data_IF_246310093678
#
_entry.id   IF_246310093678
#
_cell.length_a   1.000
_cell.length_b   1.000
_cell.length_c   1.000
_cell.angle_alpha   90.00
_cell.angle_beta   90.00
_cell.angle_gamma   90.00
#
_symmetry.space_group_name_H-M   'P 1'
#
loop_
_entity.id
_entity.type
_entity.pdbx_description
1 polymer ?
#
# COMPACT_ATOMS: atom_id res chain seq x y z
N UNK A 1 51.14 -24.37 -22.55
CA UNK A 1 49.53 -23.44 -21.96
C UNK A 1 49.93 -22.12 -21.83
N UNK A 2 49.45 -21.03 -22.22
CA UNK A 2 49.20 -20.22 -22.61
C UNK A 2 48.54 -18.75 -20.98
N UNK A 3 49.95 -18.28 -20.13
CA UNK A 3 49.58 -17.73 -19.38
C UNK A 3 48.67 -16.48 -19.11
N UNK A 4 48.15 -16.05 -20.46
CA UNK A 4 47.29 -14.74 -20.51
C UNK A 4 45.93 -15.60 -20.24
N UNK A 5 45.89 -16.96 -20.58
CA UNK A 5 44.67 -17.76 -20.56
C UNK A 5 44.30 -17.71 -18.85
N UNK A 6 45.14 -18.19 -17.97
CA UNK A 6 44.88 -18.31 -17.08
C UNK A 6 44.69 -17.21 -15.85
N UNK A 7 45.57 -15.84 -16.02
CA UNK A 7 44.85 -14.55 -15.51
C UNK A 7 43.84 -14.60 -15.96
N UNK A 8 43.04 -14.00 -17.56
CA UNK A 8 41.95 -13.59 -17.82
C UNK A 8 40.62 -14.95 -16.98
N UNK A 9 41.10 -15.77 -16.75
CA UNK A 9 40.04 -16.67 -16.58
C UNK A 9 40.06 -16.44 -14.19
N UNK A 10 41.09 -15.90 -13.84
CA UNK A 10 41.15 -15.85 -12.62
C UNK A 10 40.75 -14.23 -12.21
N UNK A 11 40.72 -13.57 -13.06
CA UNK A 11 39.93 -12.53 -13.35
C UNK A 11 38.29 -12.19 -13.29
N UNK A 12 38.21 -13.05 -14.22
CA UNK A 12 36.43 -13.66 -14.07
C UNK A 12 35.97 -14.25 -12.97
N UNK A 13 36.75 -15.09 -12.22
CA UNK A 13 35.96 -16.05 -11.56
C UNK A 13 36.01 -14.60 -9.81
N UNK A 14 36.82 -13.90 -9.84
CA UNK A 14 37.24 -13.10 -8.70
C UNK A 14 35.94 -11.54 -9.09
N UNK A 15 35.90 -11.34 -10.03
CA UNK A 15 34.75 -10.59 -10.16
C UNK A 15 33.77 -10.86 -9.93
N UNK A 16 33.33 -12.33 -10.47
CA UNK A 16 31.66 -12.69 -10.15
C UNK A 16 31.72 -12.81 -8.92
N UNK A 17 32.78 -13.47 -8.24
CA UNK A 17 32.44 -13.40 -6.64
C UNK A 17 32.11 -12.42 -5.76
N UNK A 18 33.16 -11.61 -6.54
CA UNK A 18 32.75 -9.56 -5.97
C UNK A 18 31.35 -9.30 -6.19
N UNK A 19 30.92 -9.64 -7.28
CA UNK A 19 29.52 -9.22 -7.57
C UNK A 19 28.09 -10.01 -6.98
N UNK A 20 28.92 -11.20 -6.48
CA UNK A 20 27.61 -12.20 -6.09
C UNK A 20 27.80 -12.15 -4.82
N UNK A 21 28.81 -11.53 -3.78
CA UNK A 21 28.99 -10.74 -2.91
C UNK A 21 27.86 -9.48 -2.52
N UNK A 22 27.90 -8.62 -3.46
CA UNK A 22 27.90 -7.26 -3.58
C UNK A 22 25.91 -7.20 -3.29
N UNK A 23 25.38 -8.72 -4.60
CA UNK A 23 24.62 -8.84 -4.52
C UNK A 23 23.71 -9.16 -3.11
N UNK A 24 24.17 -10.00 -2.84
CA UNK A 24 24.00 -10.67 -1.46
C UNK A 24 23.96 -9.91 -0.30
N UNK A 25 24.84 -8.65 -0.25
CA UNK A 25 24.83 -7.55 0.59
C UNK A 25 23.59 -7.07 0.30
N UNK A 26 22.84 -5.93 -1.11
CA UNK A 26 22.18 -5.60 -1.31
C UNK A 26 20.59 -6.41 -1.34
N UNK A 27 20.88 -7.72 -1.36
CA UNK A 27 19.48 -8.88 -1.20
C UNK A 27 19.32 -8.48 0.94
N UNK A 28 20.21 -8.65 1.75
CA UNK A 28 20.27 -8.31 2.92
C UNK A 28 19.86 -7.02 3.22
N UNK A 29 20.53 -6.05 2.85
CA UNK A 29 19.89 -4.34 2.92
C UNK A 29 18.16 -3.96 2.41
N UNK A 30 18.05 -4.84 1.60
CA UNK A 30 16.58 -4.21 0.74
C UNK A 30 15.23 -4.55 1.97
N UNK A 31 14.55 -3.10 1.83
CA UNK A 31 13.69 -3.03 3.11
C UNK A 31 12.83 -4.32 2.80
N UNK A 32 12.39 -5.42 4.19
CA UNK A 32 11.60 -6.09 4.14
C UNK A 32 10.04 -5.77 4.14
N UNK A 33 9.96 -4.44 3.79
CA UNK A 33 8.47 -3.81 4.00
C UNK A 33 8.59 -3.18 2.62
N UNK A 34 7.84 -3.67 1.41
CA UNK A 34 7.76 -2.40 -0.07
C UNK A 34 5.75 -2.30 0.34
N UNK A 35 6.10 -1.37 -0.97
CA UNK A 35 4.37 -1.65 -1.44
C UNK A 35 3.46 -2.50 -1.68
N UNK A 36 2.90 -2.90 -1.12
CA UNK A 36 1.83 -3.69 -1.32
C UNK A 36 1.89 -4.83 -0.36
N UNK A 37 2.76 -4.87 0.54
CA UNK A 37 3.15 -5.66 1.44
C UNK A 37 2.06 -5.71 2.72
N UNK A 38 1.81 -6.25 3.27
CA UNK A 38 0.48 -6.59 3.99
C UNK A 38 1.09 -7.09 5.59
N UNK A 39 1.57 -6.54 6.90
CA UNK A 39 1.69 -6.49 7.76
C UNK A 39 0.50 -7.19 8.69
N UNK A 40 0.89 -8.53 9.42
CA UNK A 40 -0.18 -8.75 10.33
C UNK A 40 -0.11 -8.32 11.89
N UNK A 41 -0.93 -7.72 12.47
CA UNK A 41 -0.97 -7.29 13.93
C UNK A 41 -0.62 -8.77 14.75
N UNK A 42 0.27 -8.93 15.58
CA UNK A 42 0.94 -10.43 16.48
C UNK A 42 0.10 -10.25 17.96
N UNK A 43 -0.26 -10.78 18.47
CA UNK A 43 -1.03 -10.79 19.60
C UNK A 43 -0.27 -9.71 21.36
N UNK A 44 1.12 -9.40 20.61
CA UNK A 44 1.43 -8.41 21.37
C UNK A 44 0.92 -6.91 21.23
N UNK A 45 0.42 -6.78 20.32
CA UNK A 45 -0.30 -5.77 20.33
C UNK A 45 -1.77 -5.12 21.11
N UNK A 46 -1.81 -6.37 21.52
CA UNK A 46 -3.17 -6.87 22.83
C UNK A 46 -4.16 -5.49 22.42
N UNK A 47 -4.01 -4.23 23.38
CA UNK A 47 -5.07 -3.08 23.30
C UNK A 47 -4.54 -1.79 22.99
N UNK A 48 -3.74 -1.97 21.92
CA UNK A 48 -3.08 -1.17 20.99
C UNK A 48 -4.33 -0.51 19.67
N UNK A 49 -5.40 0.36 20.74
CA UNK A 49 -6.31 0.87 19.31
C UNK A 49 -5.12 1.83 18.20
N UNK A 50 -6.25 1.63 17.09
CA UNK A 50 -6.57 1.06 16.26
C UNK A 50 -6.07 -0.45 16.02
N UNK A 51 -4.70 -0.91 16.22
CA UNK A 51 -3.87 -1.53 15.22
C UNK A 51 -4.10 -2.83 16.57
N UNK A 52 -4.81 -3.30 17.32
CA UNK A 52 -5.17 -4.47 17.67
C UNK A 52 -5.73 -5.41 16.89
N UNK A 53 -4.99 -7.12 16.76
CA UNK A 53 -5.92 -7.52 14.96
C UNK A 53 -5.75 -6.80 13.67
N UNK A 54 -5.13 -5.83 13.67
CA UNK A 54 -5.35 -5.29 12.13
C UNK A 54 -4.69 -5.82 11.18
N UNK A 55 -5.25 -5.46 9.84
CA UNK A 55 -4.09 -5.75 9.30
C UNK A 55 -4.03 -4.33 8.56
N UNK A 56 -2.70 -4.40 7.82
CA UNK A 56 -2.41 -3.07 7.36
C UNK A 56 -1.81 -2.94 5.62
N UNK A 57 -2.16 -2.48 4.89
CA UNK A 57 -1.99 -2.55 3.80
C UNK A 57 -1.09 -1.18 3.39
N UNK A 58 0.39 -1.26 2.82
CA UNK A 58 1.34 -0.73 2.85
C UNK A 58 1.39 -0.02 1.51
N UNK A 59 1.10 1.31 1.21
CA UNK A 59 0.65 1.97 0.37
C UNK A 59 1.71 3.29 -0.43
N UNK A 60 2.56 3.33 0.77
CA UNK A 60 4.18 4.38 0.56
C UNK A 60 5.38 3.75 1.23
N UNK A 61 6.48 3.60 0.88
CA UNK A 61 7.38 2.57 1.66
C UNK A 61 8.70 4.01 1.34
N UNK A 62 9.40 4.59 2.11
CA UNK A 62 10.58 5.11 1.89
C UNK A 62 11.66 4.66 2.70
N UNK A 63 12.92 4.67 2.74
CA UNK A 63 14.10 4.82 4.43
C UNK A 63 13.65 5.83 4.74
N UNK A 64 14.07 7.10 3.74
CA UNK A 64 13.65 8.91 4.73
C UNK A 64 12.30 9.29 4.59
N UNK A 65 11.34 8.46 4.24
CA UNK A 65 9.74 8.71 4.78
C UNK A 65 8.71 7.97 5.61
N UNK A 66 9.57 6.96 6.04
CA UNK A 66 8.96 6.15 6.62
C UNK A 66 7.79 4.92 5.99
N UNK A 67 7.02 4.77 6.67
CA UNK A 67 5.82 3.82 6.14
C UNK A 67 4.42 4.40 5.77
N UNK A 68 3.83 4.80 4.80
CA UNK A 68 2.43 5.22 4.88
C UNK A 68 1.50 3.57 4.77
N UNK A 69 0.24 3.47 5.57
CA UNK A 69 -0.91 1.97 5.31
C UNK A 69 -2.06 2.74 5.67
N UNK A 70 -2.53 1.96 5.17
CA UNK A 70 -4.15 1.54 5.47
C UNK A 70 -4.78 0.12 6.15
N UNK A 71 -5.55 0.06 7.31
CA UNK A 71 -6.15 -0.61 7.87
C UNK A 71 -7.77 -1.02 7.05
N UNK A 72 -7.47 -2.26 6.55
CA UNK A 72 -8.79 -2.63 5.95
C UNK A 72 -9.37 -3.85 6.33
N UNK A 73 -9.69 -4.16 7.56
CA UNK A 73 -10.25 -5.12 8.31
C UNK A 73 -11.02 -4.57 9.47
N UNK A 74 -11.20 -3.39 9.62
CA UNK A 74 -11.44 -2.43 10.73
C UNK A 74 -12.88 -2.31 10.84
N UNK A 75 -13.91 -3.37 10.12
CA UNK A 75 -15.16 -2.13 9.55
C UNK A 75 -16.15 -1.46 10.46
N UNK A 76 -16.82 -0.69 9.67
CA UNK A 76 -17.49 0.34 10.05
C UNK A 76 -18.81 0.36 9.52
N UNK A 77 -19.86 1.01 10.04
CA UNK A 77 -21.43 1.07 9.34
C UNK A 77 -21.30 2.51 8.47
N UNK A 78 -22.09 2.60 7.00
CA UNK A 78 -22.24 3.49 6.57
C UNK A 78 -23.10 4.94 7.51
N UNK A 79 -23.91 3.88 7.99
CA UNK A 79 -25.07 4.55 8.82
C UNK A 79 -24.61 5.37 10.26
N UNK A 80 -23.22 5.25 10.43
CA UNK A 80 -22.62 5.64 11.95
C UNK A 80 -21.99 7.21 11.28
N UNK A 81 -22.27 7.50 9.74
CA UNK A 81 -21.46 8.30 9.19
C UNK A 81 -22.21 9.40 8.39
N UNK A 82 -23.63 9.83 8.94
CA UNK A 82 -24.61 10.02 8.13
C UNK A 82 -24.27 11.58 7.33
N UNK A 83 -23.51 12.33 7.96
CA UNK A 83 -22.90 13.91 7.44
C UNK A 83 -22.16 13.77 6.18
N UNK A 84 -21.56 12.39 6.00
CA UNK A 84 -20.72 12.41 5.06
C UNK A 84 -21.79 12.84 3.37
N UNK A 85 -21.44 14.34 3.31
CA UNK A 85 -22.05 15.19 2.27
C UNK A 85 -23.59 15.14 2.25
N UNK A 86 -24.15 15.49 3.47
CA UNK A 86 -25.67 15.80 4.09
C UNK A 86 -26.23 14.36 3.71
N UNK A 87 -25.28 13.26 3.86
CA UNK A 87 -26.10 11.61 3.90
C UNK A 87 -25.72 10.97 2.74
N UNK A 88 -25.95 11.69 1.29
CA UNK A 88 -26.26 10.92 0.01
C UNK A 88 -25.07 10.18 -0.28
N UNK A 89 -23.68 10.37 0.16
CA UNK A 89 -22.46 9.46 -0.09
C UNK A 89 -22.55 8.19 0.99
N UNK A 90 -23.01 8.81 2.21
CA UNK A 90 -23.12 7.19 2.78
C UNK A 90 -24.21 6.30 2.35
N UNK A 91 -25.60 6.59 1.97
CA UNK A 91 -26.23 6.06 1.17
C UNK A 91 -26.05 5.13 -0.47
N UNK A 92 -25.38 6.62 -1.56
CA UNK A 92 -24.92 6.05 -2.48
C UNK A 92 -23.65 4.48 -2.20
N UNK A 93 -23.49 4.65 -1.30
CA UNK A 93 -21.81 3.68 -1.42
C UNK A 93 -22.74 2.62 -0.41
N UNK A 94 -23.44 2.29 0.49
CA UNK A 94 -23.96 1.82 1.46
C UNK A 94 -23.72 -0.04 1.34
N UNK A 95 -23.81 -0.80 0.43
CA UNK A 95 -23.46 -1.90 -0.24
C UNK A 95 -21.74 -2.43 -0.20
N UNK A 96 -21.38 -1.23 0.03
CA UNK A 96 -19.75 -1.72 -0.11
C UNK A 96 -18.67 -1.42 1.40
N UNK A 97 -18.08 -2.09 1.48
CA UNK A 97 -17.75 -2.25 3.02
C UNK A 97 -16.60 -0.62 3.23
N UNK A 98 -17.06 -0.49 4.28
CA UNK A 98 -16.26 0.96 5.19
C UNK A 98 -15.62 0.12 6.17
N UNK A 99 -14.13 0.72 5.93
CA UNK A 99 -13.12 0.32 7.39
C UNK A 99 -13.12 1.73 7.97
N UNK A 100 -11.92 1.67 9.25
CA UNK A 100 -11.40 2.63 9.99
C UNK A 100 -9.72 2.60 9.21
N UNK A 101 -9.51 3.08 7.92
CA UNK A 101 -8.44 3.18 7.42
C UNK A 101 -7.25 3.40 8.62
N UNK A 102 -7.28 4.39 9.59
CA UNK A 102 -6.31 4.00 10.41
C UNK A 102 -6.59 5.66 11.24
N UNK A 103 -5.54 5.86 12.47
CA UNK A 103 -5.81 7.05 13.06
C UNK A 103 -5.61 8.39 12.77
N UNK A 104 -4.85 8.21 11.42
CA UNK A 104 -4.87 9.83 10.92
C UNK A 104 -5.39 9.63 9.74
N UNK A 105 -6.62 10.94 9.48
CA UNK A 105 -7.32 11.19 8.77
C UNK A 105 -7.45 12.61 8.67
N UNK A 106 -7.66 12.63 7.41
CA UNK A 106 -8.27 14.26 6.97
C UNK A 106 -9.57 14.21 7.02
N UNK A 107 -10.24 15.40 7.76
CA UNK A 107 -11.83 15.55 8.42
C UNK A 107 -12.53 15.95 6.72
N UNK A 108 -11.83 16.78 5.98
CA UNK A 108 -12.50 17.28 4.89
C UNK A 108 -12.87 16.34 3.56
N UNK A 109 -11.57 15.05 3.44
CA UNK A 109 -11.94 14.31 2.42
C UNK A 109 -11.58 12.74 3.30
N UNK A 110 -11.76 12.18 3.96
CA UNK A 110 -12.01 11.52 4.79
C UNK A 110 -11.99 9.65 3.85
N UNK A 111 -12.53 9.69 2.95
CA UNK A 111 -12.46 8.06 2.14
C UNK A 111 -10.88 8.19 0.94
N UNK A 112 -10.30 6.96 1.19
CA UNK A 112 -9.94 6.25 0.44
C UNK A 112 -10.35 4.95 -0.26
N UNK A 113 -9.95 4.44 -1.41
CA UNK A 113 -10.75 3.19 -1.56
C UNK A 113 -9.40 2.13 -2.20
N UNK A 114 -9.88 0.71 -2.29
CA UNK A 114 -9.79 -0.11 -3.30
C UNK A 114 -10.63 -0.31 -4.48
N UNK A 115 -10.04 -0.79 -5.66
CA UNK A 115 -10.95 -0.73 -6.95
C UNK A 115 -10.64 -1.64 -7.38
N UNK A 116 -11.47 -1.89 -8.30
CA UNK A 116 -10.95 -2.93 -9.94
C UNK A 116 -10.54 -2.13 -10.84
N UNK A 117 -11.29 -0.71 -10.81
CA UNK A 117 -11.08 0.23 -11.16
C UNK A 117 -10.21 1.40 -11.01
N UNK A 118 -9.47 1.91 -11.43
CA UNK A 118 -8.37 3.01 -11.50
C UNK A 118 -8.09 3.51 -12.64
N UNK A 119 -7.37 4.71 -12.77
CA UNK A 119 -6.69 5.54 -14.09
C UNK A 119 -5.44 5.49 -13.93
N UNK A 120 -4.23 4.47 -14.35
CA UNK A 120 -3.00 4.28 -14.90
C UNK A 120 -2.11 5.43 -14.28
N UNK A 121 -3.28 5.80 -14.78
CA UNK A 121 -2.03 7.85 -14.92
C UNK A 121 -2.11 8.34 -13.72
N UNK A 122 -2.60 8.09 -12.66
CA UNK A 122 -2.85 9.05 -11.75
C UNK A 122 -3.43 8.01 -10.60
N UNK A 123 -3.74 6.55 -10.29
CA UNK A 123 -4.21 5.99 -9.00
C UNK A 123 -2.87 5.14 -9.26
N UNK A 124 -2.62 4.40 -7.55
CA UNK A 124 -1.44 3.62 -7.61
C UNK A 124 -2.00 2.31 -7.94
N UNK A 125 -1.44 1.36 -8.93
CA UNK A 125 -1.80 0.10 -8.87
C UNK A 125 -0.94 -0.69 -8.08
N UNK A 126 -1.30 -1.66 -6.82
CA UNK A 126 -0.96 -2.12 -6.26
C UNK A 126 -0.57 -4.03 -6.35
N UNK A 127 -1.60 -4.29 -7.42
CA UNK A 127 -1.47 -5.65 -8.18
C UNK A 127 -2.09 -5.29 -9.51
N UNK A 128 -1.86 -6.90 -10.27
CA UNK A 128 -2.79 -6.40 -11.67
C UNK A 128 -4.39 -6.21 -11.55
N UNK A 129 -4.60 -5.06 -11.72
CA UNK A 129 -6.40 -5.14 -12.04
C UNK A 129 -6.87 -4.28 -10.19
N UNK A 130 -5.90 -4.01 -9.66
CA UNK A 130 -5.88 -3.10 -8.18
C UNK A 130 -5.41 -2.29 -7.96
N UNK A 131 -6.67 -1.35 -8.03
CA UNK A 131 -6.17 0.53 -7.61
C UNK A 131 -6.42 0.89 -6.04
N UNK A 132 -5.43 1.39 -5.71
CA UNK A 132 -5.76 2.22 -4.91
C UNK A 132 -5.65 4.05 -5.03
N UNK A 133 -6.93 4.30 -4.71
CA UNK A 133 -7.81 5.39 -5.13
C UNK A 133 -7.75 6.47 -3.73
N UNK A 134 -6.97 7.85 -3.38
CA UNK A 134 -6.59 8.31 -2.89
C UNK A 134 -7.75 9.30 -2.86
N UNK A 135 -7.69 10.22 -1.98
CA UNK A 135 -8.69 11.34 -0.97
C UNK A 135 -9.35 12.15 -2.75
N UNK A 136 -8.73 12.28 -3.30
CA UNK A 136 -9.17 13.10 -4.43
C UNK A 136 -9.86 12.60 -5.44
N UNK A 137 -9.46 10.72 -5.86
CA UNK A 137 -9.58 9.86 -6.43
C UNK A 137 -10.62 9.38 -6.06
N UNK A 138 -11.32 9.39 -4.68
CA UNK A 138 -12.46 9.16 -4.45
C UNK A 138 -13.16 10.01 -4.47
N UNK A 139 -13.19 11.24 -4.37
CA UNK A 139 -13.94 12.25 -4.03
C UNK A 139 -14.64 12.31 -5.71
N UNK A 140 -13.66 12.82 -6.83
CA UNK A 140 -14.02 12.72 -7.83
C UNK A 140 -14.85 10.88 -8.30
N UNK A 141 -14.43 9.99 -8.21
CA UNK A 141 -15.37 9.13 -8.30
C UNK A 141 -16.88 8.76 -8.10
N UNK A 142 -17.22 9.40 -6.70
CA UNK A 142 -18.37 9.60 -5.96
C UNK A 142 -19.03 10.97 -6.75
N UNK A 143 -18.15 11.82 -7.32
CA UNK A 143 -18.79 13.08 -7.63
C UNK A 143 -19.46 12.40 -9.43
N UNK A 144 -18.91 11.88 -10.05
CA UNK A 144 -19.43 11.03 -11.28
C UNK A 144 -20.52 9.70 -11.05
N UNK A 145 -20.02 9.26 -10.02
CA UNK A 145 -21.53 8.20 -10.18
C UNK A 145 -22.88 8.67 -9.27
N UNK A 146 -22.91 10.21 -8.68
CA UNK A 146 -23.89 10.75 -8.39
C UNK A 146 -24.43 11.92 -9.80
N UNK A 147 -23.78 11.92 -11.34
CA UNK A 147 -24.18 12.56 -12.39
C UNK A 147 -24.88 11.37 -13.03
N UNK A 148 -24.36 10.09 -12.45
CA UNK A 148 -25.32 8.95 -13.46
C UNK A 148 -26.89 8.25 -12.62
N UNK A 149 -27.27 8.66 -11.67
CA UNK A 149 -28.35 8.82 -11.09
C UNK A 149 -29.15 10.10 -11.29
#
# INVERSE_FOLDING_TARGET
MNLNSRRNHSYSVWKRKKEHKQALINKLAAPKVKVGTIPFATERLGDSLPFAKSKILILKAGQESGFMGVIFNKRLRWSSYPDLDGGQTAELLKDTILSLGGPVMDREKPLMALSREGDPSTDLELSPGVYFLDHESVARRIQELSLEI
#
